data_IF_781454771995
#
_entry.id   IF_781454771995
#
_cell.length_a   1.000
_cell.length_b   1.000
_cell.length_c   1.000
_cell.angle_alpha   90.00
_cell.angle_beta   90.00
_cell.angle_gamma   90.00
#
_symmetry.space_group_name_H-M   'P 1'
#
loop_
_entity.id
_entity.type
_entity.pdbx_description
1 polymer ?
#
# COMPACT_ATOMS: atom_id res chain seq x y z
N UNK A 1 50.79 3.31 -32.17
CA UNK A 1 50.98 2.78 -30.90
C UNK A 1 49.86 2.36 -30.35
N UNK A 2 49.37 1.01 -30.85
CA UNK A 2 47.89 0.40 -30.17
C UNK A 2 47.52 -0.05 -28.78
N UNK A 3 46.78 0.56 -28.09
CA UNK A 3 46.48 0.00 -27.07
C UNK A 3 44.93 -0.82 -27.20
N UNK A 4 45.45 -1.89 -27.27
CA UNK A 4 44.03 -3.09 -27.51
C UNK A 4 43.43 -3.10 -26.18
N UNK A 5 42.28 -2.62 -25.69
CA UNK A 5 41.27 -2.91 -25.08
C UNK A 5 41.04 -4.79 -24.96
N UNK A 6 41.66 -5.23 -23.87
CA UNK A 6 40.84 -6.68 -23.99
C UNK A 6 39.56 -6.36 -23.36
N UNK A 7 38.33 -7.42 -24.02
CA UNK A 7 37.44 -7.57 -23.58
C UNK A 7 38.12 -9.18 -23.41
N UNK A 8 37.80 -8.91 -22.06
CA UNK A 8 37.65 -10.19 -21.30
C UNK A 8 35.91 -10.68 -21.42
N UNK A 9 35.81 -11.71 -22.66
CA UNK A 9 34.79 -12.10 -22.73
C UNK A 9 34.47 -13.61 -21.27
N UNK A 10 33.68 -13.41 -20.08
CA UNK A 10 33.93 -14.34 -18.87
C UNK A 10 32.54 -15.08 -20.01
N UNK A 11 33.62 -16.29 -20.82
CA UNK A 11 32.84 -17.48 -20.63
C UNK A 11 33.00 -18.29 -19.12
N UNK A 12 31.24 -18.25 -18.83
CA UNK A 12 31.48 -19.21 -17.61
C UNK A 12 30.25 -18.78 -16.72
N UNK A 13 28.83 -19.56 -17.08
CA UNK A 13 28.51 -19.10 -16.02
C UNK A 13 26.70 -19.50 -16.50
N UNK A 14 26.68 -21.13 -16.73
CA UNK A 14 25.82 -21.59 -16.36
C UNK A 14 25.47 -22.62 -15.35
N UNK A 15 24.26 -22.01 -14.64
CA UNK A 15 24.10 -21.96 -12.90
C UNK A 15 23.87 -20.99 -12.04
N UNK A 16 22.89 -19.76 -12.17
CA UNK A 16 22.80 -18.46 -11.69
C UNK A 16 21.51 -18.63 -11.53
N UNK A 17 21.10 -18.61 -10.53
CA UNK A 17 19.27 -18.50 -10.26
C UNK A 17 19.51 -16.84 -10.72
N UNK A 18 18.34 -16.61 -11.20
CA UNK A 18 18.24 -15.17 -12.03
C UNK A 18 17.78 -14.58 -10.87
N UNK A 19 18.93 -12.95 -10.37
CA UNK A 19 18.83 -12.35 -9.02
C UNK A 19 17.48 -11.79 -9.69
N UNK A 20 16.81 -11.41 -10.42
CA UNK A 20 15.62 -10.77 -10.85
C UNK A 20 14.30 -11.56 -10.72
N UNK A 21 14.01 -12.99 -10.74
CA UNK A 21 13.41 -13.43 -10.65
C UNK A 21 13.29 -14.14 -9.27
N UNK A 22 14.36 -13.99 -8.66
CA UNK A 22 14.38 -14.54 -6.98
C UNK A 22 13.57 -13.21 -6.17
N UNK A 23 14.34 -11.76 -6.85
CA UNK A 23 13.29 -10.73 -6.09
C UNK A 23 11.65 -10.98 -5.99
N UNK A 24 11.58 -10.87 -7.63
CA UNK A 24 10.41 -10.56 -7.85
C UNK A 24 9.23 -12.08 -7.42
N UNK A 25 9.69 -13.26 -6.84
CA UNK A 25 8.90 -14.41 -6.24
C UNK A 25 9.31 -14.01 -4.70
N UNK A 26 9.89 -13.51 -4.14
CA UNK A 26 10.18 -12.81 -2.68
C UNK A 26 9.24 -12.06 -2.56
N UNK A 27 9.17 -10.64 -3.53
CA UNK A 27 7.88 -9.57 -3.19
C UNK A 27 6.65 -10.58 -3.59
N UNK A 28 6.58 -11.01 -4.37
CA UNK A 28 5.36 -11.72 -4.27
C UNK A 28 4.47 -12.50 -3.13
N UNK A 29 5.45 -13.34 -3.03
CA UNK A 29 5.17 -14.26 -1.43
C UNK A 29 4.86 -13.30 -0.24
N UNK A 30 6.03 -12.23 -0.32
CA UNK A 30 6.09 -11.19 0.66
C UNK A 30 4.42 -10.61 0.81
N UNK A 31 4.36 -10.17 -0.37
CA UNK A 31 2.87 -9.57 -0.26
C UNK A 31 1.72 -10.07 -0.17
N UNK A 32 1.77 -12.04 -0.07
CA UNK A 32 0.71 -12.47 0.09
C UNK A 32 0.73 -12.09 1.62
N UNK A 33 1.75 -12.82 1.75
CA UNK A 33 1.65 -12.68 3.50
C UNK A 33 0.86 -11.47 4.30
N UNK A 34 1.84 -10.50 3.87
CA UNK A 34 1.47 -9.27 4.47
C UNK A 34 -0.19 -9.12 4.18
N UNK A 35 -0.63 -8.87 3.05
CA UNK A 35 -1.94 -8.56 2.82
C UNK A 35 -2.80 -9.87 3.40
N UNK A 36 -2.16 -10.75 3.52
CA UNK A 36 -2.85 -12.07 4.46
C UNK A 36 -3.02 -11.35 5.89
N UNK A 37 -2.20 -11.29 6.60
CA UNK A 37 -1.73 -11.09 7.50
C UNK A 37 -3.07 -9.26 8.25
N UNK A 38 -3.24 -8.46 7.12
CA UNK A 38 -4.06 -7.86 7.71
C UNK A 38 -5.66 -8.25 7.63
N UNK A 39 -5.90 -8.89 6.60
CA UNK A 39 -6.42 -9.82 6.22
C UNK A 39 -7.75 -10.76 7.21
N UNK A 40 -6.60 -11.04 7.44
CA UNK A 40 -7.01 -11.97 8.61
C UNK A 40 -6.81 -11.58 10.05
N UNK A 41 -6.39 -10.20 10.41
CA UNK A 41 -6.39 -9.40 12.01
C UNK A 41 -8.02 -8.93 11.60
N UNK A 42 -8.44 -8.62 10.18
CA UNK A 42 -9.73 -7.45 10.50
C UNK A 42 -10.27 -8.47 10.86
N UNK A 43 -10.57 -9.35 9.83
CA UNK A 43 -11.77 -10.33 10.17
C UNK A 43 -12.10 -10.81 11.91
N UNK A 44 -11.13 -11.61 12.21
CA UNK A 44 -10.87 -12.07 13.46
C UNK A 44 -11.54 -11.21 14.42
N UNK A 45 -10.75 -9.56 14.56
CA UNK A 45 -11.37 -8.77 15.04
C UNK A 45 -12.82 -8.34 14.97
N UNK A 46 -13.68 -8.54 13.90
CA UNK A 46 -14.69 -8.00 13.97
C UNK A 46 -15.65 -9.74 14.17
N UNK A 47 -15.51 -10.96 13.84
CA UNK A 47 -15.67 -11.90 13.84
C UNK A 47 -15.59 -12.17 15.55
N UNK A 48 -14.72 -11.73 16.64
CA UNK A 48 -15.08 -12.15 17.69
C UNK A 48 -15.50 -11.28 18.88
N UNK A 49 -16.30 -10.27 17.86
CA UNK A 49 -17.05 -8.72 18.20
C UNK A 49 -16.18 -7.75 18.77
N UNK A 50 -15.52 -7.79 18.84
CA UNK A 50 -14.72 -6.15 18.81
C UNK A 50 -14.83 -4.80 17.57
N UNK A 51 -15.96 -5.34 16.82
CA UNK A 51 -16.87 -4.69 15.77
C UNK A 51 -15.57 -3.66 14.69
N UNK A 52 -16.00 -2.97 14.20
CA UNK A 52 -15.31 -1.39 13.47
C UNK A 52 -14.03 -1.07 14.24
N UNK A 53 -14.45 -0.64 15.50
CA UNK A 53 -13.64 0.08 16.51
C UNK A 53 -11.97 -0.94 16.64
N UNK A 54 -12.26 -2.02 16.84
CA UNK A 54 -11.24 -3.08 17.03
C UNK A 54 -10.29 -2.84 15.96
N UNK A 55 -10.44 -3.28 14.72
CA UNK A 55 -9.88 -2.94 13.60
C UNK A 55 -9.30 -1.76 12.94
N UNK A 56 -10.16 -1.05 13.49
CA UNK A 56 -9.52 1.10 13.48
C UNK A 56 -8.09 0.97 14.71
N UNK A 57 -8.84 0.74 15.66
CA UNK A 57 -7.50 1.09 16.48
C UNK A 57 -6.54 -0.43 16.37
N UNK A 58 -6.37 -1.74 15.44
CA UNK A 58 -5.28 -2.21 15.04
C UNK A 58 -4.80 -1.58 13.98
N UNK A 59 -5.19 -1.33 12.69
CA UNK A 59 -4.77 -0.20 12.08
C UNK A 59 -3.89 0.89 12.42
N UNK A 60 -4.78 1.90 13.30
CA UNK A 60 -4.03 2.98 13.68
C UNK A 60 -2.46 2.51 14.49
N UNK A 61 -2.52 1.76 15.34
CA UNK A 61 -1.21 1.39 15.53
C UNK A 61 -0.08 0.88 14.61
N UNK A 62 -0.65 0.25 13.77
CA UNK A 62 0.27 -0.42 12.54
C UNK A 62 0.78 0.93 12.04
N UNK A 63 -0.09 1.66 11.54
CA UNK A 63 -0.07 2.99 10.62
C UNK A 63 1.19 3.65 11.68
N UNK A 64 0.81 4.76 13.18
CA UNK A 64 1.74 4.78 13.66
C UNK A 64 3.19 4.28 13.91
N UNK A 65 2.90 2.67 14.43
CA UNK A 65 4.48 2.46 14.26
C UNK A 65 5.33 2.44 13.19
N UNK A 66 4.48 2.10 11.97
CA UNK A 66 5.28 2.75 10.23
C UNK A 66 5.64 4.08 10.34
N UNK A 67 4.54 4.68 10.66
CA UNK A 67 5.71 6.19 10.73
C UNK A 67 6.30 6.33 11.62
N UNK A 68 6.33 5.55 12.71
CA UNK A 68 7.70 5.75 13.47
C UNK A 68 8.79 5.20 13.29
N UNK A 69 8.92 4.14 12.73
CA UNK A 69 9.92 3.27 12.27
C UNK A 69 10.66 3.82 11.15
N UNK A 70 9.69 4.66 10.21
CA UNK A 70 9.99 5.04 9.02
C UNK A 70 11.45 5.88 8.88
N UNK A 71 11.72 6.40 9.51
CA UNK A 71 13.17 7.56 10.00
C UNK A 71 14.59 6.22 10.31
N UNK A 72 14.05 5.33 11.10
CA UNK A 72 15.22 4.48 11.52
C UNK A 72 15.50 3.24 10.27
N UNK A 73 14.17 2.73 9.82
CA UNK A 73 14.39 1.74 8.70
C UNK A 73 15.27 2.97 7.74
N UNK A 74 15.04 3.74 7.36
CA UNK A 74 15.83 4.55 6.28
C UNK A 74 17.43 4.54 6.14
N UNK A 75 17.36 4.82 7.87
CA UNK A 75 18.48 5.21 7.88
C UNK A 75 19.53 3.07 8.09
N UNK A 76 18.44 2.51 8.98
CA UNK A 76 18.93 1.03 8.90
C UNK A 76 19.29 0.20 7.29
N UNK A 77 18.58 0.65 6.03
CA UNK A 77 18.73 0.38 5.17
C UNK A 77 20.25 1.31 3.88
N UNK A 78 20.14 2.55 4.76
CA UNK A 78 21.97 3.01 4.12
C UNK A 78 22.97 1.90 4.98
N UNK A 79 22.91 2.14 6.11
CA UNK A 79 24.19 1.71 6.89
C UNK A 79 24.39 0.19 6.38
N UNK A 80 22.92 -0.77 6.75
CA UNK A 80 23.35 -2.50 6.64
C UNK A 80 23.46 -2.84 5.84
N UNK A 81 23.58 -4.25 5.19
CA UNK A 81 23.32 -4.61 4.04
C UNK A 81 21.60 -4.85 3.72
N UNK A 82 21.07 -4.53 2.48
CA UNK A 82 19.51 -4.11 2.13
C UNK A 82 18.93 -5.61 1.77
N UNK A 83 19.75 -6.85 1.44
CA UNK A 83 19.20 -8.25 1.25
C UNK A 83 19.08 -8.58 2.68
N UNK A 84 20.73 -8.59 3.73
CA UNK A 84 20.46 -9.27 4.75
C UNK A 84 19.64 -8.67 6.10
N UNK A 85 19.00 -7.09 5.73
CA UNK A 85 17.94 -6.61 6.66
C UNK A 85 16.62 -7.39 5.83
N UNK A 86 16.35 -7.11 4.69
CA UNK A 86 15.27 -7.80 4.54
C UNK A 86 14.62 -9.19 4.71
N UNK A 87 15.85 -9.95 4.44
CA UNK A 87 15.91 -11.41 5.00
C UNK A 87 15.59 -11.41 6.58
N UNK A 88 16.15 -10.82 7.42
CA UNK A 88 16.21 -10.46 9.09
C UNK A 88 14.60 -10.17 9.14
N UNK A 89 14.13 -8.84 8.63
CA UNK A 89 12.91 -8.67 8.50
C UNK A 89 11.85 -9.73 8.24
N UNK A 90 12.00 -10.70 6.91
CA UNK A 90 10.84 -11.26 6.81
C UNK A 90 10.75 -12.41 7.54
N UNK A 91 11.99 -12.84 8.38
CA UNK A 91 11.96 -14.19 9.07
C UNK A 91 11.80 -13.17 10.44
N UNK A 92 11.53 -12.15 11.09
CA UNK A 92 10.92 -11.18 12.38
C UNK A 92 9.50 -11.46 12.04
N UNK A 93 8.79 -11.12 10.47
CA UNK A 93 7.62 -11.23 10.44
C UNK A 93 7.34 -12.62 10.50
N UNK A 94 7.60 -13.58 9.84
CA UNK A 94 7.54 -14.81 10.14
C UNK A 94 6.87 -15.53 11.84
N UNK A 95 8.26 -14.97 12.29
CA UNK A 95 8.08 -15.33 13.68
C UNK A 95 6.96 -14.35 14.73
N UNK A 96 7.00 -13.29 14.23
CA UNK A 96 5.29 -12.56 15.00
C UNK A 96 4.36 -13.42 14.67
N UNK A 97 4.08 -13.65 13.30
CA UNK A 97 2.47 -14.53 12.78
C UNK A 97 1.97 -15.77 13.18
N UNK A 98 3.70 -16.35 13.84
CA UNK A 98 3.74 -17.82 14.04
C UNK A 98 3.01 -17.88 15.77
N UNK A 99 3.80 -16.59 16.77
CA UNK A 99 3.48 -16.12 17.81
C UNK A 99 2.02 -16.04 18.05
N UNK A 100 1.95 -15.22 17.10
CA UNK A 100 0.08 -14.50 16.89
C UNK A 100 -0.18 -15.78 16.85
N UNK A 101 -0.13 -16.76 15.94
CA UNK A 101 -1.19 -17.94 16.00
C UNK A 101 -1.28 -18.69 17.23
N UNK A 102 0.02 -19.18 17.82
CA UNK A 102 -0.32 -19.78 19.23
C UNK A 102 -0.74 -18.96 20.26
N UNK A 103 -0.45 -17.32 20.14
CA UNK A 103 -0.86 -16.74 21.41
C UNK A 103 -2.55 -16.20 21.61
N UNK A 104 -2.95 -16.61 20.08
CA UNK A 104 -4.73 -16.60 19.69
C UNK A 104 -5.65 -17.81 20.29
N UNK A 105 -4.88 -19.17 20.62
CA UNK A 105 -5.50 -20.50 21.59
C UNK A 105 -5.55 -20.25 22.76
N UNK A 106 -4.93 -19.18 23.09
CA UNK A 106 -4.93 -19.16 24.75
C UNK A 106 -5.14 -17.75 25.34
N UNK A 107 -5.33 -16.92 24.55
CA UNK A 107 -5.24 -14.84 25.06
C UNK A 107 -5.90 -14.53 23.99
N UNK A 108 -6.25 -13.26 24.99
CA UNK A 108 -7.53 -12.46 23.91
C UNK A 108 -7.43 -12.24 22.63
N UNK A 109 -8.16 -11.89 21.49
CA UNK A 109 -7.82 -11.96 20.37
C UNK A 109 -7.14 -10.38 20.13
N UNK A 110 -8.51 -9.32 20.50
CA UNK A 110 -7.68 -7.73 20.50
C UNK A 110 -6.74 -7.75 20.93
N UNK A 111 -6.20 -7.98 21.76
CA UNK A 111 -4.71 -7.70 22.75
C UNK A 111 -3.14 -8.17 22.11
N UNK A 112 -3.77 -9.73 21.48
CA UNK A 112 -2.79 -10.60 21.07
C UNK A 112 -2.87 -9.55 19.51
N UNK A 113 -3.55 -9.21 18.42
CA UNK A 113 -3.71 -8.87 17.09
C UNK A 113 -2.88 -7.19 17.46
N UNK A 114 -3.60 -6.51 18.16
CA UNK A 114 -2.91 -5.49 18.37
C UNK A 114 -1.36 -5.39 18.80
N UNK A 115 -0.77 -6.20 20.11
CA UNK A 115 0.51 -6.47 19.89
C UNK A 115 1.41 -6.76 18.89
N UNK A 116 0.59 -8.04 18.30
CA UNK A 116 1.25 -8.24 16.66
C UNK A 116 1.41 -7.05 16.07
N UNK A 117 0.49 -6.13 15.59
CA UNK A 117 0.71 -5.35 15.04
C UNK A 117 1.75 -4.33 15.18
N UNK A 118 1.85 -4.33 16.16
CA UNK A 118 3.20 -2.79 16.35
C UNK A 118 4.53 -3.69 16.16
N UNK A 119 4.38 -4.76 16.70
CA UNK A 119 5.85 -6.20 15.82
C UNK A 119 6.06 -6.48 14.32
N UNK A 120 4.87 -6.49 14.13
CA UNK A 120 4.70 -6.46 12.01
C UNK A 120 5.33 -5.73 11.53
N UNK A 121 4.32 -4.30 12.22
CA UNK A 121 3.94 -3.08 11.06
C UNK A 121 5.79 -2.69 11.26
N UNK A 122 6.29 -2.45 12.42
CA UNK A 122 8.02 -2.16 12.61
C UNK A 122 8.39 -3.04 11.64
N UNK A 123 9.10 -4.41 11.50
CA UNK A 123 9.38 -5.07 11.11
C UNK A 123 9.25 -4.92 9.06
N UNK A 124 7.45 -5.12 9.04
CA UNK A 124 7.10 -4.64 7.76
C UNK A 124 7.97 -3.30 7.11
N UNK A 125 7.77 -2.18 7.83
CA UNK A 125 8.34 -1.27 7.73
C UNK A 125 10.02 -1.36 6.94
N UNK A 126 10.49 -1.63 7.48
CA UNK A 126 11.98 -2.22 7.64
C UNK A 126 12.11 -3.49 6.22
N UNK A 127 11.16 -4.32 6.14
CA UNK A 127 11.25 -5.00 5.12
C UNK A 127 11.09 -4.00 3.35
N UNK A 128 10.06 -3.25 3.82
CA UNK A 128 9.75 -2.76 2.30
C UNK A 128 10.68 -1.28 2.17
N UNK A 129 11.18 -0.55 3.14
CA UNK A 129 12.44 0.38 2.77
C UNK A 129 13.19 -0.63 2.03
N UNK A 130 14.13 -1.61 2.61
CA UNK A 130 15.35 -2.59 1.96
C UNK A 130 14.64 -3.01 0.64
N UNK A 131 13.59 -3.18 0.18
CA UNK A 131 13.05 -4.22 -0.69
C UNK A 131 13.26 -2.51 -2.02
N UNK A 132 12.50 -1.81 -1.79
CA UNK A 132 12.82 -0.60 -2.68
C UNK A 132 14.14 -0.13 -2.86
N UNK A 133 14.82 0.08 -1.55
CA UNK A 133 16.00 0.32 -2.17
C UNK A 133 16.98 -0.51 -2.82
N UNK A 134 16.31 -1.65 -3.25
CA UNK A 134 17.35 -3.25 -3.81
C UNK A 134 16.90 -2.72 -5.50
N UNK A 135 15.89 -2.10 -5.63
CA UNK A 135 15.13 -2.31 -6.99
C UNK A 135 16.25 -1.58 -7.58
N UNK A 136 17.09 -0.60 -7.63
CA UNK A 136 18.03 0.11 -8.15
C UNK A 136 18.68 -0.79 -8.53
N UNK A 137 19.80 -1.35 -7.37
CA UNK A 137 20.56 -2.49 -7.62
C UNK A 137 20.55 -3.45 -8.60
N UNK A 138 18.84 -4.42 -8.42
CA UNK A 138 18.12 -5.45 -9.40
C UNK A 138 18.14 -5.20 -10.65
N UNK A 139 18.14 -3.52 -11.21
CA UNK A 139 17.91 -2.76 -12.44
C UNK A 139 19.13 -3.10 -13.36
N UNK A 140 19.88 -2.79 -12.86
CA UNK A 140 21.39 -2.74 -13.44
C UNK A 140 22.05 -2.12 -14.30
N UNK A 141 20.91 -0.97 -14.42
CA UNK A 141 21.44 -0.20 -15.62
C UNK A 141 19.63 -0.14 -16.59
N UNK A 142 19.32 -1.31 -16.40
CA UNK A 142 18.04 -1.15 -16.93
C UNK A 142 16.93 -0.53 -16.69
N UNK A 143 15.59 0.28 -17.62
CA UNK A 143 14.57 1.02 -17.59
C UNK A 143 13.81 0.73 -15.72
N UNK A 144 14.60 1.77 -14.70
CA UNK A 144 13.99 1.90 -13.50
C UNK A 144 12.43 1.86 -13.03
N UNK A 145 12.08 2.81 -13.94
CA UNK A 145 10.00 3.09 -14.16
C UNK A 145 9.77 1.47 -14.67
N UNK A 146 10.10 0.72 -15.37
CA UNK A 146 9.98 -0.43 -15.80
C UNK A 146 10.22 -1.47 -14.70
N UNK A 147 11.10 -1.70 -14.05
CA UNK A 147 11.21 -2.26 -13.09
C UNK A 147 10.67 -1.86 -11.75
N UNK A 148 10.02 -0.38 -11.29
CA UNK A 148 9.12 0.03 -10.65
C UNK A 148 7.93 -0.80 -10.71
N UNK A 149 7.41 -0.62 -12.03
CA UNK A 149 6.44 -1.01 -12.68
C UNK A 149 5.82 -2.56 -12.38
N UNK A 150 6.98 -3.27 -12.65
CA UNK A 150 7.06 -4.70 -12.63
C UNK A 150 6.81 -5.43 -11.26
N UNK A 151 7.46 -4.98 -10.02
CA UNK A 151 7.64 -4.67 -8.72
C UNK A 151 5.79 -4.91 -7.96
N UNK A 152 5.35 -3.14 -8.44
CA UNK A 152 4.24 -3.33 -8.07
C UNK A 152 2.94 -4.04 -9.18
N UNK A 153 3.19 -4.26 -9.93
CA UNK A 153 2.56 -5.40 -10.78
C UNK A 153 2.25 -6.32 -9.98
N UNK A 154 3.63 -7.34 -9.51
CA UNK A 154 3.64 -8.46 -8.57
C UNK A 154 3.32 -8.50 -7.47
N UNK A 155 3.60 -7.26 -6.63
CA UNK A 155 2.68 -6.69 -5.46
C UNK A 155 1.23 -7.04 -5.31
N UNK A 156 0.60 -6.00 -6.28
CA UNK A 156 -0.73 -6.32 -6.38
C UNK A 156 -1.04 -7.35 -6.96
N UNK A 157 -0.43 -8.53 -7.48
CA UNK A 157 -1.06 -9.71 -7.54
C UNK A 157 -0.84 -10.80 -6.69
N UNK A 158 0.48 -10.83 -5.83
CA UNK A 158 0.16 -11.20 -4.02
C UNK A 158 -1.21 -10.50 -3.12
N UNK A 159 -1.44 -9.65 -3.35
CA UNK A 159 -2.42 -9.11 -2.47
C UNK A 159 -3.52 -9.70 -3.26
N UNK A 160 -3.77 -9.87 -4.47
CA UNK A 160 -5.36 -10.81 -5.02
C UNK A 160 -5.18 -11.81 -4.48
N UNK A 161 -3.82 -12.68 -4.59
CA UNK A 161 -3.63 -14.19 -4.32
C UNK A 161 -4.19 -14.50 -2.87
N UNK A 162 -3.27 -12.85 -1.80
CA UNK A 162 -3.87 -13.14 -0.21
C UNK A 162 -5.51 -12.84 -0.18
N UNK A 163 -6.12 -12.55 -0.75
CA UNK A 163 -7.12 -12.17 -0.55
C UNK A 163 -8.29 -13.36 -0.70
N UNK A 164 -8.21 -14.32 -1.43
CA UNK A 164 -8.55 -15.60 -2.50
C UNK A 164 -8.08 -16.60 -1.59
N UNK A 165 -6.52 -16.83 -0.86
CA UNK A 165 -6.31 -17.23 0.70
C UNK A 165 -7.06 -17.17 1.62
N UNK A 166 -6.79 -16.13 2.24
CA UNK A 166 -7.29 -15.68 4.11
C UNK A 166 -8.68 -16.40 3.75
N UNK A 167 -10.00 -15.85 3.16
CA UNK A 167 -11.12 -15.72 3.20
C UNK A 167 -11.16 -17.23 3.29
N UNK A 168 -10.90 -18.21 2.81
CA UNK A 168 -11.03 -19.78 2.19
C UNK A 168 -10.93 -20.48 3.92
N UNK A 169 -9.53 -19.71 4.00
CA UNK A 169 -8.77 -20.35 5.26
C UNK A 169 -8.95 -19.92 6.47
N UNK A 170 -10.06 -18.78 6.48
CA UNK A 170 -10.30 -18.06 7.85
C UNK A 170 -12.18 -18.55 8.16
N UNK A 171 -12.81 -19.29 6.71
CA UNK A 171 -13.98 -19.66 7.00
C UNK A 171 -13.73 -21.22 7.40
N UNK A 172 -13.27 -21.65 7.00
CA UNK A 172 -13.37 -23.13 6.74
C UNK A 172 -12.47 -23.98 8.11
N UNK A 173 -10.86 -23.05 8.35
CA UNK A 173 -10.10 -23.70 9.48
C UNK A 173 -9.99 -22.47 10.62
N UNK A 174 -9.26 -22.79 11.16
CA UNK A 174 -8.92 -22.00 12.48
C UNK A 174 -7.80 -20.66 12.22
N UNK A 175 -8.17 -19.89 12.70
CA UNK A 175 -7.35 -18.88 12.81
C UNK A 175 -6.00 -19.22 13.25
N UNK A 176 -5.61 -19.55 13.63
CA UNK A 176 -3.94 -19.82 14.26
C UNK A 176 -3.35 -21.18 12.91
N UNK A 177 -4.31 -21.74 12.12
CA UNK A 177 -3.83 -22.36 10.55
C UNK A 177 -3.64 -21.50 9.99
N UNK A 178 -4.59 -20.51 9.85
CA UNK A 178 -4.42 -19.07 8.77
C UNK A 178 -3.17 -18.30 8.78
N UNK A 179 -2.94 -18.26 10.02
CA UNK A 179 -1.61 -17.75 10.38
C UNK A 179 -0.35 -17.95 10.12
N UNK A 180 -0.28 -19.43 10.52
CA UNK A 180 0.62 -20.35 10.14
C UNK A 180 0.87 -20.65 9.07
N UNK A 181 -0.26 -20.71 8.08
CA UNK A 181 -0.14 -20.56 6.03
C UNK A 181 0.47 -19.72 5.91
N UNK A 182 0.22 -18.23 6.41
CA UNK A 182 0.49 -16.82 5.81
C UNK A 182 1.65 -17.00 6.05
N UNK A 183 2.08 -17.35 7.09
CA UNK A 183 3.47 -16.83 7.96
C UNK A 183 4.49 -17.98 6.47
N UNK A 184 4.08 -19.26 6.50
CA UNK A 184 4.96 -20.03 5.51
C UNK A 184 5.37 -18.95 4.14
N UNK A 185 5.01 -18.33 3.70
CA UNK A 185 4.86 -17.23 2.25
C UNK A 185 6.02 -15.93 3.34
N UNK A 186 6.34 -15.88 4.47
CA UNK A 186 7.44 -14.56 4.63
C UNK A 186 8.75 -15.73 4.53
N UNK A 187 8.57 -17.23 5.14
CA UNK A 187 9.67 -18.30 5.12
C UNK A 187 10.73 -18.32 3.88
N UNK A 188 9.66 -18.26 3.03
CA UNK A 188 9.72 -18.32 1.14
C UNK A 188 10.43 -17.70 0.78
N UNK A 189 9.52 -16.36 1.02
CA UNK A 189 10.42 -14.86 0.55
C UNK A 189 11.79 -14.74 0.90
N UNK A 190 12.27 -14.82 2.29
CA UNK A 190 13.33 -14.97 3.11
C UNK A 190 14.43 -16.14 2.30
N UNK A 191 13.71 -17.18 2.20
CA UNK A 191 14.73 -17.95 1.29
C UNK A 191 14.98 -17.60 -0.25
N UNK A 192 13.86 -16.95 -1.14
CA UNK A 192 14.02 -16.92 -2.04
C UNK A 192 15.29 -15.33 -2.05
N UNK A 193 15.25 -14.51 -0.95
CA UNK A 193 16.40 -13.26 -0.98
C UNK A 193 17.57 -13.90 -0.43
N UNK A 194 17.52 -14.88 0.31
CA UNK A 194 19.18 -15.73 0.88
C UNK A 194 19.94 -16.54 -0.49
N UNK A 195 19.32 -16.63 -1.49
CA UNK A 195 20.05 -17.69 -2.27
C UNK A 195 20.11 -16.93 -3.13
N UNK A 196 19.47 -15.13 -3.35
CA UNK A 196 20.31 -14.06 -4.12
C UNK A 196 21.82 -13.94 -4.09
N UNK A 197 22.49 -13.50 -5.16
CA UNK A 197 23.94 -12.74 -5.10
C UNK A 197 23.60 -11.76 -5.65
N UNK A 198 24.05 -10.39 -4.51
CA UNK A 198 23.93 -9.10 -4.77
C UNK A 198 25.46 -9.14 -4.63
N UNK A 199 26.18 -8.49 -5.80
CA UNK A 199 27.51 -7.51 -5.62
C UNK A 199 26.99 -6.13 -4.84
N UNK A 200 28.14 -6.02 -3.51
CA UNK A 200 28.02 -4.61 -2.64
C UNK A 200 28.00 -3.51 -3.89
N UNK A 201 27.05 -2.49 -3.81
CA UNK A 201 27.26 -1.92 -4.43
C UNK A 201 28.07 -0.01 -3.44
N UNK A 202 28.88 0.04 -4.15
CA UNK A 202 29.83 1.21 -3.51
C UNK A 202 28.66 2.64 -3.44
N UNK A 203 29.05 3.30 -2.29
CA UNK A 203 27.84 4.35 -1.73
C UNK A 203 28.87 5.37 -1.95
N UNK A 204 28.14 6.72 -3.08
CA UNK A 204 28.50 7.86 -3.28
C UNK A 204 26.56 8.60 -2.26
N UNK A 205 27.03 8.63 -1.17
CA UNK A 205 25.82 9.50 -1.07
C UNK A 205 25.58 10.74 -1.09
N UNK A 206 25.64 11.50 -1.59
CA UNK A 206 25.79 13.03 -2.35
C UNK A 206 24.17 13.61 -1.17
N UNK A 207 24.25 14.16 -0.29
CA UNK A 207 22.96 14.95 0.64
C UNK A 207 23.48 16.14 0.06
N UNK A 208 22.36 16.50 -0.45
CA UNK A 208 21.95 17.93 -1.12
C UNK A 208 21.00 18.40 -0.28
N UNK A 209 21.98 19.97 -0.16
CA UNK A 209 20.93 20.78 1.47
C UNK A 209 19.93 21.32 0.40
N UNK A 210 18.46 21.75 0.46
CA UNK A 210 17.61 22.18 -0.34
C UNK A 210 16.98 23.33 0.54
N UNK A 211 16.97 24.01 -0.13
CA UNK A 211 16.22 25.48 0.26
C UNK A 211 14.48 25.31 0.27
N UNK A 212 13.79 26.49 1.00
CA UNK A 212 12.14 25.72 1.58
C UNK A 212 11.22 26.27 0.22
N UNK A 213 11.43 26.72 -0.48
CA UNK A 213 10.96 27.52 -1.38
C UNK A 213 10.26 27.28 -2.41
N UNK A 214 9.64 26.34 -2.42
CA UNK A 214 8.49 26.14 -3.31
C UNK A 214 7.93 25.35 -3.32
N UNK A 215 6.91 25.68 -2.42
CA UNK A 215 5.53 25.02 -2.19
C UNK A 215 4.42 26.24 -2.61
N UNK A 216 4.04 25.77 -4.53
CA UNK A 216 3.23 26.37 -4.84
C UNK A 216 1.63 25.91 -5.14
N UNK A 217 0.82 26.46 -5.32
CA UNK A 217 -0.70 26.40 -5.11
C UNK A 217 -1.18 24.91 -5.56
N UNK A 218 -0.74 24.92 -6.73
CA UNK A 218 -0.65 23.86 -7.59
C UNK A 218 -0.15 22.40 -6.72
N UNK A 219 1.10 22.42 -6.11
CA UNK A 219 1.48 21.03 -5.38
C UNK A 219 0.87 20.68 -4.29
N UNK A 220 -0.18 21.83 -3.59
CA UNK A 220 -1.13 21.68 -2.15
C UNK A 220 -2.31 21.55 -2.75
N UNK A 221 -2.60 21.80 -4.09
CA UNK A 221 -3.64 20.83 -4.82
C UNK A 221 -3.28 19.21 -4.72
N UNK A 222 -2.39 18.70 -5.32
CA UNK A 222 -1.80 17.79 -5.49
C UNK A 222 -1.90 16.76 -4.22
N UNK A 223 -1.18 17.75 -3.52
CA UNK A 223 -1.51 17.05 -1.48
C UNK A 223 -2.73 16.69 -1.11
N UNK A 224 -3.59 17.81 -1.29
CA UNK A 224 -5.31 17.43 -1.49
C UNK A 224 -5.64 16.13 -1.80
N UNK A 225 -5.69 16.33 -3.06
CA UNK A 225 -6.14 15.31 -3.58
C UNK A 225 -5.44 13.50 -3.36
N UNK A 226 -4.01 14.06 -3.00
CA UNK A 226 -3.58 12.55 -2.74
C UNK A 226 -3.98 11.65 -1.43
N UNK A 227 -3.89 13.29 -0.67
CA UNK A 227 -4.40 12.59 0.60
C UNK A 227 -6.02 11.96 1.14
N UNK A 228 -7.14 12.85 0.43
CA UNK A 228 -8.46 12.36 -0.23
C UNK A 228 -8.62 10.99 -0.56
N UNK A 229 -8.12 10.68 -1.57
CA UNK A 229 -7.97 9.38 -2.29
C UNK A 229 -7.22 8.10 -1.02
N UNK A 230 -5.93 8.38 -0.61
CA UNK A 230 -5.60 7.95 0.17
C UNK A 230 -6.51 7.53 1.20
N UNK A 231 -7.19 8.49 1.79
CA UNK A 231 -8.02 8.19 3.39
C UNK A 231 -8.85 7.59 2.87
N UNK A 232 -9.54 7.25 1.70
CA UNK A 232 -10.85 6.43 0.69
C UNK A 232 -10.35 5.16 0.79
N UNK A 233 -9.26 5.15 0.51
CA UNK A 233 -8.47 3.05 0.59
C UNK A 233 -8.32 3.01 2.20
N UNK A 234 -7.85 4.10 3.46
CA UNK A 234 -8.31 3.83 4.90
C UNK A 234 -9.03 3.36 5.24
N UNK A 235 -10.66 4.06 4.88
CA UNK A 235 -11.55 3.72 5.40
C UNK A 235 -12.17 2.70 4.84
N UNK A 236 -11.71 2.11 3.56
CA UNK A 236 -12.63 0.73 3.07
C UNK A 236 -11.81 0.33 4.22
N UNK A 237 -10.34 0.09 4.14
CA UNK A 237 -9.95 -1.06 4.56
C UNK A 237 -9.98 -0.78 6.48
N UNK A 238 -10.84 0.30 6.96
CA UNK A 238 -11.55 0.18 8.16
C UNK A 238 -12.53 -1.08 8.53
N UNK A 239 -13.67 -0.02 7.29
CA UNK A 239 -15.08 -0.67 7.38
C UNK A 239 -15.58 -1.73 6.23
N UNK A 240 -14.46 -2.49 6.02
CA UNK A 240 -14.90 -3.66 4.61
C UNK A 240 -14.87 -5.08 5.80
N UNK A 241 -14.17 -5.14 6.96
CA UNK A 241 -14.68 -6.09 7.50
C UNK A 241 -15.70 -6.37 8.15
N UNK A 242 -16.14 -5.02 8.85
CA UNK A 242 -17.37 -4.45 9.22
C UNK A 242 -18.59 -4.78 8.88
N UNK A 243 -18.34 -4.09 7.56
CA UNK A 243 -19.59 -4.09 6.23
C UNK A 243 -19.50 -5.14 6.31
N UNK A 244 -19.10 -6.05 5.51
CA UNK A 244 -19.42 -7.66 4.89
C UNK A 244 -20.41 -8.48 6.27
N UNK A 245 -19.59 -8.11 7.27
CA UNK A 245 -19.99 -9.23 8.63
C UNK A 245 -21.04 -8.21 9.64
N UNK A 246 -21.24 -7.17 9.62
CA UNK A 246 -22.58 -6.47 10.06
C UNK A 246 -23.49 -6.40 9.69
N UNK A 247 -23.58 -5.54 8.33
CA UNK A 247 -24.74 -5.14 7.19
C UNK A 247 -25.01 -6.03 6.28
N UNK A 248 -23.79 -7.21 5.47
CA UNK A 248 -24.31 -7.99 4.57
C UNK A 248 -24.47 -9.37 5.26
N UNK A 249 -24.43 -9.52 6.59
CA UNK A 249 -24.36 -10.95 7.36
C UNK A 249 -23.39 -11.88 6.53
N UNK A 250 -22.57 -11.73 5.90
CA UNK A 250 -21.57 -12.37 5.10
C UNK A 250 -20.55 -12.96 5.74
N UNK A 251 -19.74 -13.92 5.14
CA UNK A 251 -18.89 -14.71 5.89
C UNK A 251 -17.22 -14.05 5.38
N UNK A 252 -16.04 -14.89 6.49
CA UNK A 252 -14.78 -14.82 5.46
C UNK A 252 -14.46 -14.62 4.66
N UNK A 253 -15.18 -15.87 3.77
CA UNK A 253 -14.73 -15.46 2.23
C UNK A 253 -15.39 -14.71 1.30
N UNK A 254 -16.79 -14.08 1.96
CA UNK A 254 -17.54 -12.72 1.06
C UNK A 254 -16.35 -11.45 1.25
N UNK A 255 -15.52 -11.52 2.53
CA UNK A 255 -14.73 -10.79 2.47
C UNK A 255 -13.40 -10.36 1.38
N UNK A 256 -13.16 -11.92 1.67
CA UNK A 256 -11.93 -11.95 0.48
C UNK A 256 -12.52 -11.70 -0.70
N UNK A 257 -13.34 -11.93 -1.34
CA UNK A 257 -14.08 -11.25 -2.34
C UNK A 257 -14.11 -9.97 -2.51
N UNK A 258 -14.15 -9.30 -1.92
CA UNK A 258 -14.24 -7.95 -2.02
C UNK A 258 -12.84 -7.25 -2.24
N UNK A 259 -12.06 -7.64 -0.81
CA UNK A 259 -10.76 -7.66 -1.08
C UNK A 259 -9.93 -8.12 -2.39
N UNK A 260 -10.64 -9.28 -2.58
CA UNK A 260 -9.61 -9.95 -4.08
C UNK A 260 -10.86 -8.63 -5.22
N UNK A 261 -11.60 -8.58 -4.93
CA UNK A 261 -12.13 -7.07 -5.90
C UNK A 261 -11.68 -6.39 -6.18
N UNK A 262 -11.52 -5.40 -5.14
CA UNK A 262 -10.41 -3.72 -4.53
C UNK A 262 -9.32 -4.39 -5.42
N UNK A 263 -8.24 -6.08 -5.40
CA UNK A 263 -7.49 -5.65 -5.58
C UNK A 263 -6.87 -5.92 -7.11
N UNK A 264 -7.91 -6.56 -7.72
CA UNK A 264 -8.12 -6.90 -9.41
C UNK A 264 -8.23 -5.28 -9.90
N UNK A 265 -9.27 -4.82 -9.30
CA UNK A 265 -9.67 -3.28 -10.33
C UNK A 265 -8.45 -2.14 -9.77
N UNK A 266 -7.47 -2.67 -8.50
CA UNK A 266 -6.02 -1.85 -8.90
C UNK A 266 -5.26 -2.08 -9.65
N UNK A 267 -5.25 -3.43 -10.14
CA UNK A 267 -4.27 -3.37 -11.14
C UNK A 267 -4.47 -3.05 -12.67
N UNK A 268 -6.11 -3.41 -12.75
CA UNK A 268 -6.18 -2.64 -14.00
C UNK A 268 -6.31 -1.10 -13.84
N UNK A 269 -6.43 -0.17 -12.97
CA UNK A 269 -6.04 0.86 -12.53
C UNK A 269 -5.00 1.69 -13.09
N UNK A 270 -4.00 0.56 -12.00
CA UNK A 270 -2.57 1.26 -12.47
C UNK A 270 -1.89 1.10 -14.15
N UNK A 271 -2.49 0.57 -14.77
CA UNK A 271 -2.31 -0.17 -16.54
C UNK A 271 -3.25 1.21 -17.19
N UNK A 272 -4.16 1.80 -16.77
CA UNK A 272 -5.29 2.37 -17.51
C UNK A 272 -4.91 3.53 -17.66
N UNK A 273 -4.15 4.02 -16.89
CA UNK A 273 -3.67 5.42 -16.86
C UNK A 273 -2.81 5.92 -18.44
N UNK A 274 -2.29 5.57 -19.00
CA UNK A 274 -2.06 5.63 -19.90
C UNK A 274 -2.40 6.01 -21.08
N UNK A 275 -4.07 6.02 -20.92
CA UNK A 275 -5.22 5.66 -22.08
C UNK A 275 -5.78 7.82 -21.75
N UNK A 276 -6.18 7.28 -20.40
CA UNK A 276 -6.71 8.64 -19.51
C UNK A 276 -6.13 10.23 -19.66
N UNK A 277 -4.50 9.93 -19.64
CA UNK A 277 -3.28 11.33 -19.85
C UNK A 277 -3.79 12.07 -21.18
N UNK A 278 -3.99 11.38 -22.23
CA UNK A 278 -4.04 11.94 -23.65
C UNK A 278 -5.50 12.77 -23.53
N UNK A 279 -6.38 11.69 -22.82
CA UNK A 279 -7.67 12.48 -23.18
C UNK A 279 -8.66 13.53 -22.04
N UNK A 280 -7.87 13.94 -20.95
CA UNK A 280 -8.25 14.84 -20.27
C UNK A 280 -6.95 15.92 -19.26
N UNK A 281 -7.35 16.87 -19.29
CA UNK A 281 -6.16 17.73 -18.48
C UNK A 281 -6.15 17.56 -17.02
N UNK A 282 -4.89 17.76 -16.27
CA UNK A 282 -4.55 17.00 -15.32
C UNK A 282 -5.54 17.37 -13.79
N UNK A 283 -6.23 18.76 -13.99
CA UNK A 283 -6.81 18.94 -13.08
C UNK A 283 -8.24 18.18 -13.00
N UNK A 284 -8.78 18.25 -14.53
CA UNK A 284 -10.37 17.76 -14.66
C UNK A 284 -10.32 16.80 -14.31
N UNK A 285 -8.59 15.59 -14.76
CA UNK A 285 -8.76 14.43 -14.26
C UNK A 285 -8.74 14.03 -12.76
N UNK A 286 -8.65 14.64 -12.20
CA UNK A 286 -8.12 14.81 -11.08
C UNK A 286 -9.22 15.23 -9.79
N UNK A 287 -10.26 15.93 -10.39
CA UNK A 287 -11.29 15.96 -10.30
C UNK A 287 -12.16 14.80 -10.16
N UNK A 288 -12.52 14.18 -11.76
CA UNK A 288 -13.76 13.50 -12.08
C UNK A 288 -13.04 12.44 -11.06
N UNK A 289 -11.85 11.80 -11.01
CA UNK A 289 -11.41 10.78 -10.18
C UNK A 289 -12.18 10.60 -8.40
N UNK A 290 -11.77 11.92 -8.07
CA UNK A 290 -12.36 11.80 -6.82
C UNK A 290 -14.08 12.10 -6.80
N UNK A 291 -14.92 12.29 -7.87
CA UNK A 291 -16.11 12.54 -8.25
C UNK A 291 -16.66 11.40 -8.19
N UNK A 292 -16.06 10.39 -8.67
CA UNK A 292 -16.64 8.87 -9.07
C UNK A 292 -15.91 8.44 -7.81
N UNK A 293 -15.17 8.22 -7.21
CA UNK A 293 -14.91 7.58 -5.74
C UNK A 293 -16.13 8.02 -5.16
N UNK A 294 -16.48 9.64 -4.82
CA UNK A 294 -17.55 9.42 -3.75
C UNK A 294 -19.19 9.02 -4.39
N UNK A 295 -19.11 9.04 -5.82
CA UNK A 295 -20.54 7.93 -6.41
C UNK A 295 -20.37 6.78 -5.98
N UNK A 296 -19.29 6.12 -5.85
CA UNK A 296 -18.74 5.03 -5.54
C UNK A 296 -19.15 4.64 -4.35
N UNK A 297 -18.44 5.20 -3.23
CA UNK A 297 -18.81 5.16 -1.68
C UNK A 297 -20.21 5.48 -1.22
N UNK A 298 -20.56 6.51 -2.26
CA UNK A 298 -22.18 6.63 -1.78
C UNK A 298 -22.92 5.23 -2.60
N UNK A 299 -22.83 4.75 -3.33
CA UNK A 299 -23.63 3.40 -4.13
C UNK A 299 -23.90 2.42 -3.06
N UNK A 300 -22.36 2.32 -2.30
CA UNK A 300 -22.69 0.77 -1.28
C UNK A 300 -23.70 0.60 -0.05
N UNK A 301 -24.08 2.02 -0.18
CA UNK A 301 -25.29 2.36 1.09
C UNK A 301 -26.41 1.70 0.14
N UNK A 302 -26.55 1.90 -1.27
CA UNK A 302 -27.87 1.40 -1.75
C UNK A 302 -28.11 0.07 -2.24
N UNK A 303 -26.42 -0.40 -2.60
CA UNK A 303 -26.59 -1.11 -3.45
C UNK A 303 -26.20 -3.15 -2.91
N UNK A 304 -27.38 -3.78 -3.16
CA UNK A 304 -26.89 -5.10 -1.87
C UNK A 304 -25.95 -5.83 -3.07
N UNK A 305 -25.31 -7.18 -2.45
CA UNK A 305 -24.39 -8.03 -3.16
C UNK A 305 -25.26 -9.12 -4.43
N UNK A 306 -24.90 -9.04 -5.23
CA UNK A 306 -23.45 -9.11 -6.38
C UNK A 306 -22.78 -7.73 -6.02
N UNK A 307 -23.55 -6.27 -6.30
CA UNK A 307 -22.98 -5.28 -7.18
C UNK A 307 -21.83 -4.50 -5.81
N UNK A 308 -21.92 -5.20 -4.71
CA UNK A 308 -20.86 -4.37 -3.72
C UNK A 308 -19.49 -4.76 -3.98
N UNK A 309 -19.39 -6.00 -4.91
CA UNK A 309 -17.92 -6.66 -5.37
C UNK A 309 -17.54 -5.73 -6.19
N UNK A 310 -18.53 -5.53 -7.60
CA UNK A 310 -18.38 -4.38 -8.49
C UNK A 310 -17.79 -3.36 -8.12
N UNK A 311 -18.53 -2.26 -7.24
CA UNK A 311 -17.85 -1.23 -6.53
C UNK A 311 -16.83 -1.53 -5.90
N UNK A 312 -16.58 -2.60 -5.30
CA UNK A 312 -15.17 -2.76 -4.58
C UNK A 312 -14.00 -2.76 -5.63
N UNK A 313 -14.47 -3.33 -6.55
CA UNK A 313 -13.54 -3.28 -7.91
C UNK A 313 -13.28 -1.99 -8.57
N UNK A 314 -14.61 -1.22 -8.90
CA UNK A 314 -14.34 -0.06 -9.00
C UNK A 314 -13.78 1.42 -8.39
N UNK A 315 -13.72 0.78 -7.06
CA UNK A 315 -12.92 1.72 -5.96
C UNK A 315 -11.21 1.26 -5.93
N UNK A 316 -10.97 0.03 -6.14
CA UNK A 316 -9.67 -0.23 -6.17
C UNK A 316 -9.32 0.24 -7.45
N UNK A 317 -10.00 0.51 -8.76
CA UNK A 317 -9.49 0.93 -9.75
C UNK A 317 -9.44 2.53 -9.90
N UNK A 318 -9.99 2.76 -9.44
CA UNK A 318 -9.61 4.64 -8.84
C UNK A 318 -9.15 5.13 -8.11
N UNK A 319 -8.82 4.49 -6.98
CA UNK A 319 -7.86 4.35 -6.06
C UNK A 319 -6.45 4.90 -6.38
N UNK A 320 -6.11 3.22 -7.38
CA UNK A 320 -4.62 3.48 -8.13
C UNK A 320 -4.36 4.17 -9.08
N UNK A 321 -5.36 4.39 -9.88
CA UNK A 321 -5.56 5.26 -11.04
C UNK A 321 -5.22 6.78 -10.59
N UNK A 322 -5.85 7.09 -9.71
CA UNK A 322 -5.79 8.27 -8.89
C UNK A 322 -4.51 8.41 -8.14
N UNK A 323 -4.08 7.71 -7.40
CA UNK A 323 -2.27 7.66 -7.11
C UNK A 323 -1.79 7.41 -8.38
N UNK A 324 -1.58 6.82 -8.97
CA UNK A 324 -0.43 6.89 -10.23
C UNK A 324 -0.42 7.83 -11.01
N UNK A 325 -2.08 8.64 -10.84
CA UNK A 325 -1.88 9.81 -11.65
C UNK A 325 -1.58 10.93 -10.87
N UNK A 326 -1.36 10.97 -9.66
CA UNK A 326 -0.86 11.94 -8.86
C UNK A 326 0.80 11.77 -8.77
N UNK A 327 1.73 10.82 -8.21
CA UNK A 327 2.70 10.70 -8.30
C UNK A 327 3.27 10.74 -9.69
N UNK A 328 3.07 10.42 -11.36
CA UNK A 328 3.20 11.09 -12.63
C UNK A 328 3.18 12.66 -12.96
N UNK A 329 2.11 12.85 -12.32
CA UNK A 329 2.15 14.56 -12.27
C UNK A 329 3.11 15.19 -11.28
N UNK A 330 3.21 14.55 -10.11
CA UNK A 330 3.89 14.91 -8.94
C UNK A 330 5.31 15.09 -9.51
N UNK A 331 5.80 14.05 -10.27
CA UNK A 331 7.51 13.43 -11.05
C UNK A 331 7.86 14.78 -11.85
N UNK A 332 6.58 15.04 -12.99
CA UNK A 332 6.89 16.04 -14.38
C UNK A 332 6.82 17.13 -13.29
N UNK A 333 6.72 17.76 -12.47
CA UNK A 333 6.99 19.14 -12.10
C UNK A 333 7.49 19.26 -10.90
N UNK A 334 8.13 18.15 -10.11
CA UNK A 334 9.27 18.49 -9.42
C UNK A 334 10.53 18.40 -9.69
N UNK A 335 11.60 18.56 -9.76
CA UNK A 335 12.74 18.24 -9.87
C UNK A 335 13.61 17.23 -9.02
N UNK A 336 14.14 16.03 -9.23
CA UNK A 336 14.58 14.72 -9.09
C UNK A 336 15.16 14.97 -7.78
N UNK A 337 15.90 16.00 -7.66
CA UNK A 337 16.20 16.17 -6.35
C UNK A 337 15.50 16.63 -4.65
N UNK A 338 14.14 17.58 -5.19
CA UNK A 338 13.24 17.47 -4.54
C UNK A 338 12.07 16.62 -4.27
N UNK A 339 12.39 15.60 -5.03
CA UNK A 339 11.23 14.43 -5.44
C UNK A 339 10.71 13.56 -4.02
N UNK A 340 11.58 13.25 -3.20
CA UNK A 340 11.47 12.73 -2.27
C UNK A 340 10.89 13.24 -0.89
N UNK A 341 11.29 14.63 -0.97
CA UNK A 341 10.56 15.56 0.31
C UNK A 341 9.24 15.60 0.13
N UNK A 342 8.54 15.92 -1.49
CA UNK A 342 7.52 15.97 -1.46
C UNK A 342 6.62 14.95 -1.48
N UNK A 343 7.34 13.79 -1.78
CA UNK A 343 6.37 12.54 -1.67
C UNK A 343 6.31 12.21 -0.12
N UNK A 344 7.52 12.77 0.58
CA UNK A 344 7.28 12.30 2.23
C UNK A 344 6.44 13.14 2.89
N UNK A 345 6.02 14.73 2.32
CA UNK A 345 5.46 15.54 2.90
C UNK A 345 3.79 15.55 2.64
N UNK A 346 3.56 14.98 1.20
CA UNK A 346 2.41 14.73 0.50
C UNK A 346 1.92 13.08 1.39
N UNK A 347 2.96 11.72 1.68
CA UNK A 347 2.10 11.05 2.23
C UNK A 347 2.20 11.22 3.77
N UNK A 348 3.09 12.04 4.54
CA UNK A 348 2.72 12.10 6.28
C UNK A 348 0.98 13.33 6.02
N UNK A 349 0.76 13.99 5.21
CA UNK A 349 -0.57 14.63 5.12
C UNK A 349 -1.59 13.49 4.90
N UNK A 350 -1.08 12.32 4.13
CA UNK A 350 -2.38 11.43 3.97
C UNK A 350 -2.20 10.60 5.33
N UNK A 351 -1.27 10.35 5.61
CA UNK A 351 -0.91 9.31 6.78
C UNK A 351 -1.71 10.18 8.43
N UNK A 352 -1.88 11.32 8.28
CA UNK A 352 -2.36 11.83 9.64
C UNK A 352 -3.78 12.37 8.87
N UNK A 353 -4.19 12.57 7.98
CA UNK A 353 -5.84 12.21 7.65
C UNK A 353 -6.47 10.98 7.95
N UNK A 354 -5.75 9.87 7.34
CA UNK A 354 -5.83 8.37 7.78
C UNK A 354 -6.20 8.43 9.23
N UNK A 355 -5.51 8.49 9.97
CA UNK A 355 -5.50 8.61 11.40
C UNK A 355 -6.63 9.28 12.17
N UNK A 356 -6.97 10.27 11.36
CA UNK A 356 -8.07 10.92 11.98
C UNK A 356 -9.23 10.51 11.51
N UNK A 357 -9.19 9.76 10.39
CA UNK A 357 -10.22 8.58 10.32
C UNK A 357 -10.42 7.20 10.85
N UNK A 358 -8.92 6.39 11.49
CA UNK A 358 -9.33 5.84 12.59
C UNK A 358 -9.69 5.99 13.90
N UNK A 359 -8.87 7.44 14.47
CA UNK A 359 -9.84 7.66 15.32
C UNK A 359 -11.29 7.98 15.39
N UNK A 360 -12.10 8.72 14.27
CA UNK A 360 -13.09 8.86 13.83
C UNK A 360 -13.78 7.13 14.40
N UNK A 361 -13.48 6.59 13.47
CA UNK A 361 -13.92 5.12 13.33
C UNK A 361 -14.08 4.41 14.93
N UNK A 362 -12.66 4.43 15.43
CA UNK A 362 -13.12 3.91 16.34
C UNK A 362 -13.97 4.51 17.67
N UNK A 363 -14.08 5.70 17.55
CA UNK A 363 -15.06 6.60 18.63
C UNK A 363 -16.55 6.37 18.06
N UNK A 364 -17.04 6.57 16.90
CA UNK A 364 -17.86 6.08 16.66
C UNK A 364 -18.23 4.57 16.59
N UNK A 365 -17.56 3.72 16.69
CA UNK A 365 -17.64 2.16 16.82
C UNK A 365 -18.98 1.65 16.13
N UNK A 366 -19.32 0.39 16.74
CA UNK A 366 -20.58 -0.24 16.07
C UNK A 366 -21.83 0.93 16.31
N UNK A 367 -22.13 1.87 16.53
CA UNK A 367 -22.87 2.89 16.61
C UNK A 367 -23.64 3.10 15.66
N UNK A 368 -22.45 3.63 13.99
CA UNK A 368 -23.13 3.80 13.01
C UNK A 368 -23.17 2.84 11.60
N UNK A 369 -23.27 2.62 11.25
CA UNK A 369 -23.58 1.39 9.93
C UNK A 369 -22.06 1.62 9.20
N UNK A 370 -20.76 0.60 8.81
CA UNK A 370 -20.13 1.33 7.87
C UNK A 370 -20.56 1.95 6.37
N UNK A 371 -21.83 1.54 6.02
CA UNK A 371 -22.49 2.31 4.97
C UNK A 371 -22.41 3.57 4.96
N UNK A 372 -22.86 4.21 6.43
CA UNK A 372 -23.22 5.59 6.54
C UNK A 372 -22.03 6.15 6.56
N UNK A 373 -20.93 5.51 7.26
CA UNK A 373 -19.08 6.03 6.84
C UNK A 373 -19.21 6.22 5.61
N UNK A 374 -19.76 5.56 4.66
CA UNK A 374 -18.65 5.59 3.20
C UNK A 374 -19.49 6.52 2.69
N UNK A 375 -21.12 6.51 2.82
CA UNK A 375 -22.48 7.96 2.67
C UNK A 375 -21.11 9.32 2.83
N UNK A 376 -21.26 9.10 3.94
CA UNK A 376 -20.93 10.57 4.84
C UNK A 376 -19.76 11.25 4.45
N UNK A 377 -18.42 10.03 3.83
CA UNK A 377 -16.97 10.07 3.35
C UNK A 377 -17.42 10.49 1.73
N UNK A 378 -18.36 9.96 1.37
CA UNK A 378 -18.19 10.61 -0.06
C UNK A 378 -19.20 12.22 -0.07
N UNK A 379 -19.89 12.41 0.55
CA UNK A 379 -20.44 13.30 0.83
C UNK A 379 -19.37 15.03 0.60
N UNK A 380 -18.34 14.25 1.60
CA UNK A 380 -17.12 15.47 2.53
C UNK A 380 -16.42 15.31 0.81
N UNK A 381 -15.81 14.03 0.00
CA UNK A 381 -15.31 14.11 -1.34
C UNK A 381 -15.98 15.44 -2.05
N UNK A 382 -17.52 15.07 -2.04
CA UNK A 382 -17.94 16.24 -3.24
C UNK A 382 -17.91 17.53 -2.47
N UNK A 383 -18.06 17.67 -1.78
CA UNK A 383 -17.43 18.81 -0.86
C UNK A 383 -15.93 19.51 -1.29
N UNK A 384 -15.33 18.61 -1.31
CA UNK A 384 -13.60 18.65 -1.69
C UNK A 384 -13.29 19.37 -3.03
N UNK A 385 -14.46 18.86 -3.64
CA UNK A 385 -14.28 19.35 -5.47
C UNK A 385 -14.69 20.19 -5.44
N UNK A 386 -15.75 21.00 -5.00
CA UNK A 386 -16.55 22.42 -5.10
C UNK A 386 -15.63 23.14 -4.68
N UNK A 387 -14.74 23.03 -3.17
CA UNK A 387 -13.64 24.02 -3.05
C UNK A 387 -12.71 23.89 -4.10
N UNK A 388 -12.23 22.70 -4.55
CA UNK A 388 -10.89 22.81 -5.37
C UNK A 388 -11.14 23.05 -6.93
N UNK A 389 -12.15 23.81 -7.04
CA UNK A 389 -12.92 24.02 -8.15
C UNK A 389 -12.94 25.29 -8.36
N UNK A 390 -13.08 25.58 -7.54
CA UNK A 390 -13.41 27.66 -6.87
C UNK A 390 -12.27 28.46 -7.43
N UNK A 391 -10.90 27.80 -6.93
CA UNK A 391 -9.43 27.99 -6.60
C UNK A 391 -8.71 28.26 -8.15
N UNK A 392 -9.57 26.78 -9.12
CA UNK A 392 -8.95 27.15 -10.53
C UNK A 392 -9.24 28.12 -11.76
N UNK A 393 -10.67 29.15 -11.06
CA UNK A 393 -10.87 30.03 -11.94
C UNK A 393 -9.84 31.64 -11.61
N UNK A 394 -8.86 31.63 -11.58
CA UNK A 394 -7.82 32.80 -11.52
C UNK A 394 -6.76 32.02 -12.53
N UNK A 395 -7.10 33.24 -13.80
CA UNK A 395 -5.69 32.72 -14.86
C UNK A 395 -4.54 33.06 -14.36
N UNK A 396 -3.34 32.05 -14.55
CA UNK A 396 -2.36 32.39 -14.45
C UNK A 396 -1.65 33.61 -15.33
N UNK A 397 -1.78 34.78 -14.45
CA UNK A 397 -1.44 36.05 -15.02
C UNK A 397 0.61 35.60 -16.05
N UNK A 398 0.63 35.50 -17.32
CA UNK A 398 1.61 35.04 -18.04
C UNK A 398 2.43 36.57 -17.85
N UNK A 399 3.20 36.13 -16.93
CA UNK A 399 4.42 36.98 -16.73
C UNK A 399 5.31 37.31 -18.14
N UNK A 400 4.39 38.13 -19.27
CA UNK A 400 5.61 38.45 -20.02
C UNK A 400 6.39 39.46 -19.40
N UNK A 401 7.72 39.07 -19.39
CA UNK A 401 8.61 39.77 -19.86
C UNK A 401 10.17 39.20 -19.78
#
# INVERSE_FOLDING_TARGET
>A
MSNLVRIHHAKGRADRSNPCLGFLASTLSAAVARNGYYIASAWILVERGYGTAGVATFLAIASMVEFIASPLAGVAADRLDRRCLNVAADLSRFVVMLATAGALLYMDAFLIISLSAALFSFCDRVALTSSQSMIPVIADGRDLVAWNSAVFFVMQFGNLGAALLAGPLLHERSPALTFTVLAAFFLFSAGCLALMRLEPVSRDVRIAKISATQFDLSLRRLIVVYALLYTSAVLISVMGSGFVFQEQKGTAVDFGYLEAAWSAGSLIGAVSLFRLEKAMSTHARHLMLLGLTALVLMALTFLPTPWTVILFAALGFLYNLGRVSVEVTLQSRISVYLLGRAKGIMHSVAVALGLLVFGIAAAVGDRAFPSTLFFSFGMVLLISISCLSVGAGQPEEKGES
#
